data_IF_155094368444
#
_entry.id   IF_155094368444
#
_cell.length_a   1.000
_cell.length_b   1.000
_cell.length_c   1.000
_cell.angle_alpha   90.00
_cell.angle_beta   90.00
_cell.angle_gamma   90.00
#
_symmetry.space_group_name_H-M   'P 1'
#
loop_
_entity.id
_entity.type
_entity.pdbx_description
1 polymer ?
#
# COMPACT_ATOMS: atom_id res chain seq x y z
N UNK A 1 -5.35 33.57 38.37
CA UNK A 1 -6.07 32.87 37.93
C UNK A 1 -5.36 31.36 37.57
N UNK A 2 -5.51 30.21 37.96
CA UNK A 2 -5.45 28.96 38.30
C UNK A 2 -5.88 28.67 36.63
N UNK A 3 -4.78 27.97 35.83
CA UNK A 3 -5.26 27.46 34.11
C UNK A 3 -5.80 26.23 34.69
N UNK A 4 -7.61 26.19 34.48
CA UNK A 4 -8.19 25.13 34.46
C UNK A 4 -7.46 23.94 33.18
N UNK A 5 -6.79 23.08 34.01
CA UNK A 5 -6.16 21.72 33.05
C UNK A 5 -7.66 21.30 33.11
N UNK A 6 -8.00 20.39 31.36
CA UNK A 6 -9.27 20.05 31.50
C UNK A 6 -9.21 18.59 31.42
N UNK A 7 -9.90 18.53 32.79
CA UNK A 7 -10.18 16.97 33.15
C UNK A 7 -10.12 15.96 32.76
N UNK A 8 -9.26 15.28 32.77
CA UNK A 8 -8.18 14.44 31.83
C UNK A 8 -9.40 13.38 32.81
N UNK A 9 -10.59 12.65 32.09
CA UNK A 9 -11.32 11.49 32.51
C UNK A 9 -11.07 10.32 32.56
N UNK A 10 -10.83 9.61 33.82
CA UNK A 10 -10.22 8.62 33.98
C UNK A 10 -10.09 7.22 32.59
N UNK A 11 -11.42 7.13 32.25
CA UNK A 11 -11.57 6.16 30.91
C UNK A 11 -10.38 6.37 29.94
N UNK A 12 -9.68 7.75 29.83
CA UNK A 12 -8.51 8.16 29.01
C UNK A 12 -7.50 7.58 29.41
N UNK A 13 -7.07 7.26 30.36
CA UNK A 13 -5.85 6.92 31.18
C UNK A 13 -5.95 5.08 31.23
N UNK A 14 -7.11 4.27 31.02
CA UNK A 14 -7.22 3.33 31.04
C UNK A 14 -7.59 2.76 29.50
N UNK A 15 -7.72 3.34 28.48
CA UNK A 15 -7.55 2.54 27.23
C UNK A 15 -6.15 2.79 26.51
N UNK A 16 -5.31 1.37 25.99
CA UNK A 16 -4.33 0.90 25.94
C UNK A 16 -4.18 1.84 24.55
N UNK A 17 -2.61 2.15 25.01
CA UNK A 17 -2.11 3.06 23.61
C UNK A 17 -1.83 2.66 22.70
N UNK A 18 -1.68 1.49 22.81
CA UNK A 18 -2.04 0.38 21.24
C UNK A 18 -3.09 -0.29 21.37
N UNK A 19 -4.04 -0.27 20.37
CA UNK A 19 -5.33 -0.93 20.44
C UNK A 19 -5.17 -2.04 19.89
N UNK A 20 -4.47 -2.80 19.92
CA UNK A 20 -3.97 -4.53 19.88
C UNK A 20 -5.13 -5.24 19.59
N UNK A 21 -6.24 -5.01 20.33
CA UNK A 21 -7.34 -5.79 20.24
C UNK A 21 -8.39 -5.49 19.06
N UNK A 22 -7.75 -4.26 18.29
CA UNK A 22 -8.99 -4.26 16.92
C UNK A 22 -8.06 -5.28 16.13
N UNK A 23 -7.56 -6.35 15.81
CA UNK A 23 -6.82 -7.42 15.59
C UNK A 23 -7.75 -8.09 15.60
N UNK A 24 -8.17 -8.11 17.01
CA UNK A 24 -9.16 -9.30 16.96
C UNK A 24 -10.43 -9.51 15.92
N UNK A 25 -11.02 -8.17 15.20
CA UNK A 25 -11.92 -7.96 14.30
C UNK A 25 -11.17 -8.22 12.92
N UNK A 26 -11.90 -9.29 12.45
CA UNK A 26 -11.22 -9.92 10.82
C UNK A 26 -11.09 -8.97 9.85
N UNK A 27 -11.82 -7.73 9.89
CA UNK A 27 -11.74 -6.94 8.50
C UNK A 27 -10.50 -6.34 8.96
N UNK A 28 -10.35 -5.72 9.98
CA UNK A 28 -9.27 -4.50 10.93
C UNK A 28 -7.92 -5.52 10.23
N UNK A 29 -8.03 -6.44 10.70
CA UNK A 29 -6.59 -7.54 10.83
C UNK A 29 -6.30 -7.75 9.07
N UNK A 30 -7.12 -7.96 8.27
CA UNK A 30 -6.98 -8.46 6.69
C UNK A 30 -6.82 -6.73 6.22
N UNK A 31 -7.40 -5.59 6.56
CA UNK A 31 -7.25 -4.79 6.04
C UNK A 31 -5.20 -4.22 6.55
N UNK A 32 -5.29 -4.50 7.58
CA UNK A 32 -3.92 -3.83 7.56
C UNK A 32 -2.58 -5.14 7.46
N UNK A 33 -2.97 -6.25 6.76
CA UNK A 33 -2.39 -7.39 6.57
C UNK A 33 -2.23 -7.00 4.93
N UNK A 34 -2.82 -6.56 3.74
CA UNK A 34 -3.50 -5.92 3.00
C UNK A 34 -2.65 -4.46 2.78
N UNK A 35 -2.68 -3.64 3.46
CA UNK A 35 -1.44 -2.65 4.09
C UNK A 35 -0.36 -2.55 4.01
N UNK A 36 -0.09 -3.95 4.86
CA UNK A 36 1.61 -3.99 4.74
C UNK A 36 2.31 -4.98 4.00
N UNK A 37 1.81 -5.40 2.95
CA UNK A 37 1.92 -6.01 1.77
C UNK A 37 2.05 -5.85 0.81
N UNK A 38 0.87 -4.18 0.53
CA UNK A 38 1.11 -3.32 0.11
C UNK A 38 2.49 -2.57 -0.49
N UNK A 39 2.34 -2.13 0.68
CA UNK A 39 3.78 -0.70 0.99
C UNK A 39 4.52 -1.81 1.42
N UNK A 40 5.02 -2.85 1.41
CA UNK A 40 6.32 -3.67 1.48
C UNK A 40 6.91 -3.66 -0.04
N UNK A 41 5.62 -4.61 -0.65
CA UNK A 41 5.72 -4.00 -2.47
C UNK A 41 6.49 -2.88 -2.88
N UNK A 42 5.54 -1.46 -2.17
CA UNK A 42 6.26 -0.22 -3.25
C UNK A 42 7.43 -0.39 -2.34
N UNK A 43 7.88 -0.47 -1.27
CA UNK A 43 8.92 -0.14 -0.87
C UNK A 43 10.27 -0.95 -1.21
N UNK A 44 9.95 -2.02 -1.74
CA UNK A 44 10.91 -3.42 -2.51
C UNK A 44 10.71 -2.14 -4.05
N UNK A 45 9.58 -1.84 -4.57
CA UNK A 45 10.10 -1.16 -5.82
C UNK A 45 10.70 0.20 -5.42
N UNK A 46 10.63 1.33 -4.56
CA UNK A 46 10.93 2.30 -4.42
C UNK A 46 12.64 2.56 -3.92
N UNK A 47 13.27 1.03 -3.19
CA UNK A 47 14.78 0.94 -3.65
C UNK A 47 15.24 0.15 -4.75
N UNK A 48 14.41 -0.94 -5.40
CA UNK A 48 15.50 -1.59 -6.43
C UNK A 48 15.29 -0.38 -8.17
N UNK A 49 13.76 0.38 -8.10
CA UNK A 49 13.91 1.19 -9.41
C UNK A 49 15.21 1.75 -9.80
N UNK A 50 15.26 2.86 -8.73
CA UNK A 50 16.46 3.44 -8.95
C UNK A 50 18.00 2.98 -9.46
N UNK A 51 17.75 2.12 -8.78
CA UNK A 51 19.00 1.38 -8.83
C UNK A 51 19.73 1.03 -10.08
N UNK A 52 17.75 -0.12 -10.57
CA UNK A 52 18.20 -0.28 -12.09
C UNK A 52 18.27 0.97 -13.10
N UNK A 53 17.35 2.00 -12.67
CA UNK A 53 17.72 3.14 -13.36
C UNK A 53 19.27 4.01 -14.03
N UNK A 54 19.59 3.78 -12.39
CA UNK A 54 21.11 4.32 -12.65
C UNK A 54 21.69 3.24 -12.95
N UNK A 55 22.11 2.29 -12.73
CA UNK A 55 23.04 1.10 -12.72
C UNK A 55 23.52 0.35 -14.10
N UNK A 56 21.65 -0.11 -14.61
CA UNK A 56 21.66 -0.65 -15.48
C UNK A 56 21.35 0.15 -17.21
N UNK A 57 20.29 1.20 -16.97
CA UNK A 57 19.54 2.11 -17.30
C UNK A 57 20.98 3.41 -18.22
N UNK A 58 22.03 3.76 -16.81
CA UNK A 58 22.77 4.52 -17.14
C UNK A 58 22.27 6.15 -16.85
N UNK A 59 21.13 6.16 -16.52
CA UNK A 59 20.56 7.28 -15.94
C UNK A 59 20.86 8.49 -15.24
N UNK A 60 20.91 9.44 -15.35
CA UNK A 60 21.68 10.72 -14.35
C UNK A 60 20.21 10.60 -12.63
N UNK A 61 20.29 11.10 -11.94
CA UNK A 61 19.90 10.66 -10.77
C UNK A 61 18.35 11.80 -10.81
N UNK A 62 18.73 12.75 -12.20
CA UNK A 62 17.09 13.55 -12.43
C UNK A 62 16.16 13.20 -13.20
N UNK A 63 17.29 12.23 -13.97
CA UNK A 63 16.08 11.22 -15.32
C UNK A 63 15.85 10.47 -13.92
N UNK A 64 16.45 9.84 -13.37
CA UNK A 64 15.63 8.67 -12.47
C UNK A 64 14.41 9.14 -11.47
N UNK A 65 14.61 10.64 -10.88
CA UNK A 65 13.37 10.83 -10.13
C UNK A 65 12.14 11.46 -11.43
N UNK A 66 12.19 12.11 -12.45
CA UNK A 66 11.75 11.99 -13.70
C UNK A 66 10.38 10.71 -14.18
N UNK A 67 11.39 9.77 -13.61
CA UNK A 67 10.97 8.45 -14.56
C UNK A 67 10.28 7.68 -13.12
N UNK A 68 10.58 8.27 -11.92
CA UNK A 68 9.72 7.91 -10.94
C UNK A 68 8.38 8.37 -10.85
N UNK A 69 8.37 9.78 -11.28
CA UNK A 69 6.86 10.64 -11.24
C UNK A 69 5.89 9.97 -11.94
N UNK A 70 5.81 9.33 -12.78
CA UNK A 70 4.30 8.96 -13.17
C UNK A 70 3.58 8.41 -12.13
N UNK A 71 4.18 7.18 -11.06
CA UNK A 71 3.77 6.68 -9.97
C UNK A 71 2.75 7.40 -9.26
N UNK A 72 3.43 8.28 -8.77
CA UNK A 72 3.01 9.89 -7.52
C UNK A 72 1.82 10.39 -8.32
N UNK A 73 2.24 10.79 -9.39
CA UNK A 73 0.98 11.96 -10.43
C UNK A 73 0.05 10.29 -10.29
N UNK A 74 -0.45 9.20 -11.05
CA UNK A 74 -1.14 8.42 -11.65
C UNK A 74 -2.32 8.08 -10.27
N UNK A 75 -1.15 8.09 -9.08
CA UNK A 75 -1.95 7.61 -7.78
C UNK A 75 -3.24 8.20 -7.31
N UNK A 76 -2.62 10.18 -7.67
CA UNK A 76 -3.10 10.93 -6.98
C UNK A 76 -4.16 11.77 -7.73
N UNK A 77 -4.55 11.15 -9.30
CA UNK A 77 -5.11 11.32 -10.47
C UNK A 77 -6.63 9.82 -9.40
N UNK A 78 -6.49 8.83 -9.10
CA UNK A 78 -6.64 8.06 -9.39
C UNK A 78 -7.76 7.89 -7.94
N UNK A 79 -6.53 8.38 -6.75
CA UNK A 79 -7.42 8.99 -5.57
C UNK A 79 -8.68 9.29 -4.90
N UNK A 80 -9.29 9.87 -5.77
CA UNK A 80 -10.31 10.51 -6.29
C UNK A 80 -11.39 9.85 -6.77
N UNK A 81 -10.81 8.72 -7.83
CA UNK A 81 -11.94 8.56 -8.60
C UNK A 81 -11.92 7.01 -7.77
N UNK A 82 -11.38 5.96 -6.97
CA UNK A 82 -11.03 5.11 -5.70
C UNK A 82 -11.91 5.63 -4.97
N UNK A 83 -12.35 6.70 -4.51
CA UNK A 83 -12.91 7.26 -3.44
C UNK A 83 -14.07 7.40 -3.60
N UNK A 84 -15.02 7.70 -4.79
CA UNK A 84 -16.40 7.92 -5.55
C UNK A 84 -16.76 6.71 -5.48
N UNK A 85 -15.88 5.58 -6.20
CA UNK A 85 -15.97 4.36 -6.30
C UNK A 85 -16.25 3.11 -5.50
N UNK A 86 -15.48 3.51 -4.39
CA UNK A 86 -15.91 2.75 -2.91
C UNK A 86 -17.26 3.09 -2.35
N UNK A 87 -17.95 4.30 -3.19
CA UNK A 87 -19.65 4.59 -2.51
C UNK A 87 -20.49 3.24 -3.14
N UNK A 88 -20.19 2.77 -3.95
CA UNK A 88 -21.04 1.86 -4.90
C UNK A 88 -20.42 0.73 -5.40
N UNK A 89 -18.64 0.21 -4.97
CA UNK A 89 -18.39 -0.78 -5.32
C UNK A 89 -17.48 -1.22 -4.23
N UNK A 90 -17.46 -2.81 -3.20
CA UNK A 90 -17.13 -2.96 -2.04
C UNK A 90 -15.51 -2.99 -2.23
N UNK A 91 -14.69 -2.39 -1.22
CA UNK A 91 -13.82 -1.89 -0.93
C UNK A 91 -13.06 -3.24 -1.20
N UNK A 92 -13.60 -4.46 -0.98
CA UNK A 92 -12.42 -5.52 -1.03
C UNK A 92 -12.28 -5.96 -2.60
N UNK A 93 -13.22 -5.64 -3.26
CA UNK A 93 -13.12 -5.62 -4.94
C UNK A 93 -12.32 -4.83 -5.85
N UNK A 94 -12.43 -3.18 -5.04
CA UNK A 94 -11.61 -2.13 -5.64
C UNK A 94 -10.16 -2.29 -5.27
N UNK A 95 -9.68 -3.06 -3.98
CA UNK A 95 -8.64 -2.96 -3.45
C UNK A 95 -8.13 -4.61 -4.13
N UNK A 96 -8.90 -5.11 -4.48
CA UNK A 96 -8.51 -6.69 -5.48
C UNK A 96 -8.19 -6.68 -6.61
N UNK A 97 -8.56 -5.49 -7.48
CA UNK A 97 -8.74 -5.19 -8.75
C UNK A 97 -7.29 -4.22 -8.86
N UNK A 98 -7.12 -3.37 -7.87
CA UNK A 98 -6.07 -2.31 -7.56
C UNK A 98 -4.57 -2.81 -7.57
N UNK A 99 -4.63 -4.06 -6.54
CA UNK A 99 -3.33 -5.01 -6.12
C UNK A 99 -2.82 -5.76 -7.59
N UNK A 100 -3.65 -6.46 -7.84
CA UNK A 100 -3.29 -7.24 -9.52
C UNK A 100 -3.09 -6.02 -10.26
N UNK A 101 -3.59 -4.97 -10.16
CA UNK A 101 -2.92 -3.62 -11.14
C UNK A 101 -1.49 -3.30 -11.27
N UNK A 102 -1.58 -3.74 -9.62
CA UNK A 102 0.32 -3.25 -8.87
C UNK A 102 0.82 -4.14 -9.50
N UNK A 103 0.61 -5.37 -9.12
CA UNK A 103 1.05 -6.80 -9.44
C UNK A 103 1.99 -6.64 -10.91
N UNK A 104 0.77 -6.42 -11.74
CA UNK A 104 1.38 -6.76 -13.31
C UNK A 104 1.77 -5.05 -13.62
N UNK A 105 1.62 -4.54 -12.80
CA UNK A 105 2.68 -3.29 -13.01
C UNK A 105 4.20 -3.33 -12.85
N UNK A 106 4.50 -4.47 -11.61
CA UNK A 106 5.15 -4.19 -11.26
C UNK A 106 6.00 -5.65 -11.64
N UNK A 107 5.90 -6.73 -12.42
CA UNK A 107 6.51 -7.97 -12.65
C UNK A 107 6.28 -7.12 -14.35
N UNK A 108 5.85 -6.57 -15.00
CA UNK A 108 6.09 -5.75 -16.62
C UNK A 108 7.31 -5.20 -16.46
N UNK A 109 7.50 -4.17 -14.54
CA UNK A 109 8.83 -3.51 -14.59
C UNK A 109 10.03 -3.99 -14.50
N UNK A 110 9.88 -5.45 -14.10
CA UNK A 110 10.42 -6.39 -13.59
C UNK A 110 11.32 -7.13 -15.40
N UNK A 111 10.54 -7.42 -16.14
CA UNK A 111 10.86 -7.57 -17.25
C UNK A 111 11.32 -5.97 -18.31
N UNK A 112 11.75 -5.12 -17.63
CA UNK A 112 12.62 -4.03 -18.49
C UNK A 112 13.29 -5.26 -19.06
N UNK A 113 13.73 -4.11 -20.13
CA UNK A 113 15.23 -4.51 -20.88
C UNK A 113 16.19 -3.23 -21.07
N UNK A 114 17.37 -3.06 -21.22
CA UNK A 114 18.63 -2.47 -20.93
C UNK A 114 18.07 -1.07 -22.20
N UNK A 115 16.86 -1.39 -23.28
CA UNK A 115 16.66 -0.85 -24.27
C UNK A 115 15.41 0.27 -24.41
N UNK A 116 14.87 -0.31 -22.90
CA UNK A 116 13.55 0.47 -22.44
C UNK A 116 13.16 1.57 -22.74
N UNK A 117 12.60 2.49 -23.69
CA UNK A 117 12.11 3.96 -23.47
C UNK A 117 11.22 4.44 -22.16
N UNK A 118 11.71 6.05 -22.31
CA UNK A 118 11.24 6.53 -21.23
C UNK A 118 9.79 6.56 -21.09
N UNK A 119 9.31 6.31 -22.28
CA UNK A 119 7.48 5.76 -22.77
C UNK A 119 7.11 4.50 -22.22
N UNK A 120 8.22 3.19 -22.46
CA UNK A 120 8.12 2.22 -21.77
C UNK A 120 7.81 2.08 -20.19
N UNK A 121 8.80 2.57 -19.20
CA UNK A 121 8.87 3.03 -18.09
C UNK A 121 8.25 3.79 -18.08
N UNK A 122 7.15 4.53 -18.05
CA UNK A 122 6.31 5.72 -17.87
C UNK A 122 5.01 5.02 -17.52
N UNK A 123 4.64 4.39 -18.67
CA UNK A 123 3.25 3.76 -18.53
C UNK A 123 3.00 2.69 -17.83
N UNK A 124 4.04 2.08 -17.27
CA UNK A 124 4.11 1.12 -16.67
C UNK A 124 4.47 0.99 -15.01
N UNK A 125 4.86 2.45 -14.83
CA UNK A 125 5.27 3.21 -13.61
C UNK A 125 4.01 3.40 -13.03
N UNK A 126 2.97 4.30 -14.61
CA UNK A 126 1.48 5.24 -14.41
C UNK A 126 0.47 3.75 -13.69
N UNK A 127 0.70 2.49 -14.24
CA UNK A 127 0.08 1.32 -14.20
C UNK A 127 -0.16 1.25 -12.77
N UNK A 128 1.49 0.92 -12.08
CA UNK A 128 1.17 0.86 -10.77
C UNK A 128 0.82 1.81 -9.41
N UNK A 129 0.71 3.36 -10.24
CA UNK A 129 0.27 4.27 -9.13
C UNK A 129 -1.30 3.94 -9.20
N UNK A 130 -1.86 3.66 -11.13
CA UNK A 130 -3.26 3.64 -11.01
C UNK A 130 -3.57 2.43 -9.84
N UNK A 131 -3.08 1.26 -9.99
CA UNK A 131 -3.33 -0.03 -9.25
C UNK A 131 -3.36 0.57 -7.51
N UNK A 132 -2.31 1.41 -7.26
CA UNK A 132 -1.97 1.52 -5.69
C UNK A 132 -3.20 2.67 -5.39
N UNK A 133 -3.39 3.79 -6.26
CA UNK A 133 -4.61 4.73 -6.11
C UNK A 133 -5.96 3.98 -5.20
N UNK A 134 -6.38 2.91 -6.52
CA UNK A 134 -7.52 2.09 -6.31
C UNK A 134 -7.57 1.53 -5.20
N UNK A 135 -6.54 0.72 -4.70
CA UNK A 135 -6.47 0.37 -3.61
C UNK A 135 -6.67 0.78 -2.23
N UNK A 136 -5.62 1.93 -1.94
CA UNK A 136 -5.37 2.31 -1.08
C UNK A 136 -6.58 3.23 -0.62
N UNK A 137 -6.73 4.35 -1.44
CA UNK A 137 -8.28 5.24 -0.74
C UNK A 137 -9.39 4.01 0.23
N UNK A 138 -10.19 2.66 -0.84
CA UNK A 138 -10.73 2.25 -0.01
C UNK A 138 -10.50 1.10 1.25
N UNK A 139 -9.56 1.24 1.09
CA UNK A 139 -8.57 -0.06 2.28
C UNK A 139 -8.49 1.40 3.51
N UNK A 140 -8.07 2.41 3.24
CA UNK A 140 -8.13 3.28 4.38
C UNK A 140 -9.33 3.59 4.85
N UNK A 141 -10.45 3.84 4.38
CA UNK A 141 -12.05 4.02 4.58
C UNK A 141 -12.30 3.11 5.29
N UNK A 142 -12.10 1.37 4.80
CA UNK A 142 -12.29 0.09 5.62
C UNK A 142 -11.97 0.05 6.90
N UNK A 143 -10.38 0.51 6.80
CA UNK A 143 -9.93 0.26 8.07
C UNK A 143 -10.35 1.43 9.56
N UNK A 144 -10.48 2.28 8.70
CA UNK A 144 -11.06 3.64 10.05
C UNK A 144 -12.03 3.27 10.42
N UNK A 145 -13.11 2.98 9.38
CA UNK A 145 -14.60 3.03 9.86
C UNK A 145 -14.97 1.54 10.20
N UNK A 146 -13.76 0.31 10.56
CA UNK A 146 -13.98 -0.52 11.61
C UNK A 146 -14.05 -0.44 13.04
N UNK A 147 -12.87 0.91 13.31
CA UNK A 147 -13.14 1.10 14.65
C UNK A 147 -14.12 2.03 14.85
N UNK A 148 -14.00 2.22 16.09
CA UNK A 148 -15.31 3.04 17.18
C UNK A 148 -14.61 4.12 16.70
N UNK A 149 -15.74 5.41 16.70
CA UNK A 149 -15.88 6.81 16.69
C UNK A 149 -14.79 7.42 17.74
N UNK A 150 -14.99 6.55 18.82
CA UNK A 150 -13.98 6.87 19.76
C UNK A 150 -12.74 6.81 20.09
N UNK A 151 -12.12 5.97 19.25
CA UNK A 151 -10.97 5.17 18.76
C UNK A 151 -10.51 5.46 17.54
N UNK A 152 -10.86 6.16 16.63
CA UNK A 152 -10.52 6.66 14.99
C UNK A 152 -9.47 7.07 15.37
N UNK A 153 -8.78 7.67 15.91
CA UNK A 153 -7.25 8.15 16.19
C UNK A 153 -6.22 7.45 16.05
N UNK A 154 -6.09 5.91 17.05
CA UNK A 154 -5.47 5.11 17.54
C UNK A 154 -5.80 4.02 15.97
N UNK A 155 -7.02 4.00 15.28
CA UNK A 155 -6.93 3.37 14.35
C UNK A 155 -6.24 3.92 12.77
N UNK A 156 -6.03 5.30 13.06
CA UNK A 156 -5.29 5.88 12.30
C UNK A 156 -3.85 5.73 12.28
N UNK A 157 -3.38 5.79 13.81
CA UNK A 157 -2.34 5.51 14.39
C UNK A 157 -1.58 4.05 13.70
N UNK A 158 -2.52 2.65 14.02
CA UNK A 158 -2.07 1.70 13.62
C UNK A 158 -1.72 1.40 12.18
N UNK A 159 -2.72 2.24 11.75
CA UNK A 159 -2.58 2.39 9.97
C UNK A 159 -1.17 2.77 9.61
N UNK A 160 -0.75 3.75 10.30
CA UNK A 160 0.22 4.56 9.86
C UNK A 160 1.66 3.40 10.32
N UNK A 161 1.69 3.14 11.70
CA UNK A 161 2.55 1.82 11.98
C UNK A 161 2.44 1.08 10.41
N UNK A 162 1.46 0.38 10.02
CA UNK A 162 1.49 -0.61 9.51
C UNK A 162 2.16 -0.33 7.94
N UNK A 163 1.86 0.86 7.38
CA UNK A 163 2.62 1.74 6.15
C UNK A 163 4.19 1.68 6.79
N UNK A 164 4.76 2.06 7.94
CA UNK A 164 5.94 1.84 7.88
C UNK A 164 6.30 1.27 8.05
N UNK A 165 5.96 -0.10 8.91
CA UNK A 165 6.43 -1.37 8.76
C UNK A 165 6.61 -2.44 7.85
N UNK A 166 5.57 -1.83 6.85
CA UNK A 166 5.24 -2.38 5.15
C UNK A 166 6.84 -1.89 4.57
N UNK A 167 6.90 -0.27 4.35
CA UNK A 167 7.90 -0.31 3.90
C UNK A 167 9.26 -0.02 3.92
N UNK A 168 9.41 -0.58 5.41
CA UNK A 168 10.69 -0.58 5.92
C UNK A 168 11.30 -2.66 5.88
N UNK A 169 10.27 -3.15 6.18
CA UNK A 169 10.20 -4.88 5.49
C UNK A 169 10.38 -4.96 4.30
N UNK A 170 9.88 -3.81 3.27
CA UNK A 170 10.22 -3.83 1.68
C UNK A 170 11.13 -3.37 1.57
N UNK A 171 12.12 -2.56 1.59
CA UNK A 171 13.46 -1.90 2.26
C UNK A 171 14.40 -3.06 2.12
N UNK A 172 13.83 -3.70 3.55
CA UNK A 172 15.14 -4.60 3.55
C UNK A 172 15.31 -5.65 3.31
N UNK A 173 14.35 -6.21 2.67
CA UNK A 173 13.70 -7.45 1.72
C UNK A 173 14.80 -7.34 0.13
N UNK A 174 14.76 -5.85 -0.16
CA UNK A 174 14.93 -5.34 -1.38
C UNK A 174 17.01 -5.41 -1.04
N UNK A 175 17.25 -5.05 0.21
CA UNK A 175 18.98 -5.24 0.67
C UNK A 175 19.30 -6.59 0.89
N UNK A 176 18.67 -7.06 1.38
CA UNK A 176 18.80 -8.76 0.95
C UNK A 176 19.12 -9.31 -0.16
N UNK A 177 17.92 -9.05 -0.81
CA UNK A 177 18.07 -9.86 -2.26
C UNK A 177 19.41 -8.82 -3.27
N UNK A 178 20.02 -7.78 -2.44
CA UNK A 178 21.13 -7.34 -3.16
C UNK A 178 22.13 -7.81 -3.17
N UNK A 179 22.17 -8.68 -2.08
CA UNK A 179 23.13 -9.25 -1.03
C UNK A 179 23.29 -10.71 -1.71
N UNK A 180 21.69 -11.22 -2.03
CA UNK A 180 21.64 -12.43 -2.46
C UNK A 180 21.86 -13.34 -4.08
N UNK A 181 21.52 -12.03 -4.82
CA UNK A 181 20.85 -12.23 -6.15
C UNK A 181 21.98 -11.21 -7.20
N UNK A 182 23.58 -10.91 -7.16
CA UNK A 182 24.25 -9.97 -7.90
C UNK A 182 23.74 -10.14 -9.14
N UNK A 183 23.74 -9.12 -10.10
CA UNK A 183 23.31 -9.32 -11.44
C UNK A 183 21.72 -9.27 -11.72
N UNK A 184 21.07 -9.69 -11.15
CA UNK A 184 19.58 -9.67 -11.31
C UNK A 184 19.02 -9.39 -9.79
N UNK A 185 19.32 -8.26 -9.20
CA UNK A 185 18.72 -7.94 -7.62
C UNK A 185 17.06 -6.96 -7.98
N UNK A 186 17.86 -6.07 -8.96
CA UNK A 186 16.48 -5.24 -9.21
C UNK A 186 15.31 -6.15 -9.61
N UNK A 187 15.30 -6.80 -11.07
CA UNK A 187 14.35 -7.70 -11.55
C UNK A 187 13.89 -8.69 -10.31
N UNK A 188 14.49 -9.69 -9.50
CA UNK A 188 14.14 -10.45 -8.39
C UNK A 188 13.61 -10.00 -7.33
N UNK A 189 13.68 -8.18 -7.37
CA UNK A 189 12.95 -7.29 -6.09
C UNK A 189 12.01 -7.25 -6.58
N UNK A 190 11.63 -6.87 -7.68
CA UNK A 190 10.14 -6.30 -8.76
C UNK A 190 9.12 -7.58 -8.70
N UNK A 191 9.57 -8.69 -8.83
CA UNK A 191 8.85 -10.19 -8.89
C UNK A 191 8.74 -10.05 -7.61
N UNK A 192 9.14 -10.04 -6.32
CA UNK A 192 9.08 -10.19 -5.33
C UNK A 192 7.84 -9.00 -5.15
N UNK A 193 8.08 -8.22 -5.02
CA UNK A 193 6.69 -6.93 -4.61
C UNK A 193 5.72 -7.18 -5.52
N UNK A 194 5.60 -8.20 -6.29
CA UNK A 194 4.71 -8.76 -7.41
C UNK A 194 4.14 -9.86 -6.88
N UNK A 195 4.90 -10.65 -6.30
CA UNK A 195 4.06 -11.64 -5.13
C UNK A 195 3.24 -10.94 -4.06
N UNK A 196 4.28 -10.40 -3.44
CA UNK A 196 3.43 -9.23 -2.37
C UNK A 196 2.52 -8.52 -2.49
N UNK A 197 2.17 -7.99 -3.93
CA UNK A 197 0.96 -7.33 -3.87
C UNK A 197 -0.45 -8.58 -4.26
N UNK A 198 -0.02 -10.03 -4.98
CA UNK A 198 -1.02 -10.17 -4.92
C UNK A 198 -1.56 -11.28 -3.83
N UNK A 199 -0.46 -11.43 -2.85
CA UNK A 199 -0.92 -11.78 -1.53
C UNK A 199 -1.54 -10.61 -0.71
N UNK A 200 -1.36 -9.23 -1.20
CA UNK A 200 -2.40 -8.58 -0.59
C UNK A 200 -3.41 -8.11 -1.75
N UNK A 201 -4.09 -8.75 -2.64
CA UNK A 201 -5.61 -8.98 -3.36
C UNK A 201 -6.19 -10.07 -3.13
N UNK A 202 -5.06 -10.92 -2.69
CA UNK A 202 -5.99 -12.31 -2.04
C UNK A 202 -6.74 -12.04 -0.41
N UNK A 203 -5.48 -11.41 0.23
CA UNK A 203 -6.03 -10.41 1.28
C UNK A 203 -7.48 -9.87 1.34
N UNK A 204 -6.85 -8.86 0.52
CA UNK A 204 -8.13 -7.64 0.06
C UNK A 204 -9.44 -8.28 -0.22
N UNK A 205 -9.57 -9.21 -1.02
CA UNK A 205 -11.21 -9.85 -1.46
C UNK A 205 -11.50 -11.25 -0.07
N UNK A 206 -10.47 -11.45 0.37
CA UNK A 206 -10.68 -12.72 1.46
C UNK A 206 -12.21 -11.51 2.68
N UNK A 207 -11.69 -10.37 2.61
CA UNK A 207 -12.73 -9.45 3.46
C UNK A 207 -14.08 -9.38 2.85
N UNK A 208 -14.54 -9.89 1.69
CA UNK A 208 -15.56 -9.97 1.14
C UNK A 208 -16.53 -11.20 1.79
N UNK A 209 -16.00 -12.48 2.04
CA UNK A 209 -15.97 -13.51 2.62
C UNK A 209 -16.64 -13.01 4.17
N UNK A 210 -15.66 -12.18 5.16
CA UNK A 210 -16.09 -11.65 6.41
C UNK A 210 -16.90 -10.84 6.78
N UNK A 211 -17.24 -9.63 5.78
CA UNK A 211 -17.91 -8.64 5.82
C UNK A 211 -19.14 -8.84 5.76
N UNK A 212 -20.00 -8.30 7.44
CA UNK A 212 -21.54 -8.64 7.43
C UNK A 212 -22.63 -8.39 6.32
N UNK A 213 -22.69 -9.42 5.67
CA UNK A 213 -23.76 -8.85 4.76
C UNK A 213 -25.04 -7.95 5.37
N UNK A 214 -24.53 -6.67 4.09
CA UNK A 214 -25.92 -5.77 4.52
C UNK A 214 -26.91 -6.36 3.70
N UNK A 215 -27.95 -7.04 5.06
CA UNK A 215 -29.20 -7.41 5.21
C UNK A 215 -29.90 -6.09 4.57
N UNK A 216 -30.23 -5.76 3.28
CA UNK A 216 -31.44 -4.64 2.71
C UNK A 216 -32.74 -4.98 3.53
N UNK A 217 -32.52 -4.22 4.65
CA UNK A 217 -33.94 -3.69 5.01
C UNK A 217 -34.62 -2.77 4.40
N UNK A 218 -35.12 -3.03 3.23
CA UNK A 218 -36.30 -2.74 2.68
C UNK A 218 -37.30 -1.86 3.59
#
# INVERSE_FOLDING_TARGET
>A
MPAMLPDISPELLTAPMLPVDLYRRPIFALSSLTSMCSFSAQGLAFVALPFYFESALHRTQVQTGLLMTPWPVALGLMAPIAGRLADRVPAGILGGIGLIMLSAGLALLAGLTPTATVFDIGWRMALCGLGFGLFQSPNNRTLLSSAPRSRSGAAGGMQATARLVGMTAGAALAALVFRLAPGRSESVSLYIGAGLAILAAVASTLRLAVAPQRTDHA
#
